data_IF_357326974351
#
_entry.id   IF_357326974351
#
_cell.length_a   1.000
_cell.length_b   1.000
_cell.length_c   1.000
_cell.angle_alpha   90.00
_cell.angle_beta   90.00
_cell.angle_gamma   90.00
#
_symmetry.space_group_name_H-M   'P 1'
#
loop_
_entity.id
_entity.type
_entity.pdbx_description
1 polymer ?
#
# COMPACT_ATOMS: atom_id res chain seq x y z
N UNK A 1 17.32 -13.02 3.63
CA UNK A 1 17.58 -11.60 3.13
C UNK A 1 16.27 -10.92 2.61
N UNK A 2 15.18 -11.39 1.75
CA UNK A 2 14.64 -10.54 1.30
C UNK A 2 13.02 -10.52 2.31
N UNK A 3 13.18 -11.06 3.48
CA UNK A 3 12.28 -11.18 4.85
C UNK A 3 12.35 -10.22 5.27
N UNK A 4 13.22 -9.61 5.40
CA UNK A 4 14.02 -8.54 6.10
C UNK A 4 13.22 -7.04 5.86
N UNK A 5 13.73 -7.42 4.43
CA UNK A 5 13.21 -6.02 3.49
C UNK A 5 11.74 -5.96 3.06
N UNK A 6 11.09 -6.98 2.67
CA UNK A 6 9.34 -7.35 3.47
C UNK A 6 9.18 -6.79 4.31
N UNK A 7 9.17 -6.61 5.32
CA UNK A 7 8.99 -6.26 6.82
C UNK A 7 8.91 -4.72 6.61
N UNK A 8 10.27 -4.48 5.84
CA UNK A 8 10.24 -2.58 6.16
C UNK A 8 9.33 -2.43 4.78
N UNK A 9 9.13 -2.93 3.64
CA UNK A 9 8.33 -2.39 2.87
C UNK A 9 6.53 -2.43 3.70
N UNK A 10 6.04 -3.03 4.33
CA UNK A 10 4.89 -3.22 4.92
C UNK A 10 4.82 -2.13 6.05
N UNK A 11 6.07 -1.90 7.27
CA UNK A 11 6.14 -1.20 8.01
C UNK A 11 6.18 0.38 7.39
N UNK A 12 6.65 0.65 5.94
CA UNK A 12 6.72 2.21 4.95
C UNK A 12 5.61 2.28 4.56
N UNK A 13 4.91 1.27 4.15
CA UNK A 13 3.33 1.61 3.37
C UNK A 13 2.01 1.51 4.44
N UNK A 14 2.58 0.79 5.49
CA UNK A 14 1.34 0.88 6.79
C UNK A 14 1.32 2.80 7.10
N UNK A 15 2.80 2.92 7.44
CA UNK A 15 2.72 4.77 7.78
C UNK A 15 1.93 5.66 6.63
N UNK A 16 1.72 4.78 5.38
CA UNK A 16 1.31 5.84 4.23
C UNK A 16 -0.18 5.68 4.18
N UNK A 17 -0.77 4.57 5.05
CA UNK A 17 -2.15 4.16 5.27
C UNK A 17 -2.58 4.93 6.42
N UNK A 18 -1.73 5.25 7.54
CA UNK A 18 -2.20 6.29 8.85
C UNK A 18 -2.31 7.43 8.21
N UNK A 19 -1.41 8.35 7.07
CA UNK A 19 -1.12 9.83 6.53
C UNK A 19 -2.64 9.69 6.07
N UNK A 20 -2.93 8.64 5.18
CA UNK A 20 -4.51 8.94 4.33
C UNK A 20 -5.92 8.93 5.34
N UNK A 21 -5.13 7.61 6.47
CA UNK A 21 -6.40 8.07 7.38
C UNK A 21 -6.21 9.26 8.25
N UNK A 22 -5.34 10.20 8.02
CA UNK A 22 -5.18 11.43 8.82
C UNK A 22 -5.84 12.67 8.05
N UNK A 23 -6.15 12.68 6.35
CA UNK A 23 -6.26 13.12 5.70
C UNK A 23 -7.40 13.14 4.92
N UNK A 24 -8.38 11.53 5.25
CA UNK A 24 -9.55 11.73 5.45
C UNK A 24 -10.34 12.21 6.54
N UNK A 25 -9.88 12.17 7.62
CA UNK A 25 -10.60 12.66 8.97
C UNK A 25 -10.09 14.03 8.96
N UNK A 26 -9.81 15.24 8.24
CA UNK A 26 -9.27 16.53 8.00
C UNK A 26 -9.52 16.93 6.39
N UNK A 27 -10.24 16.24 5.80
CA UNK A 27 -10.86 16.57 4.56
C UNK A 27 -12.43 16.97 4.80
N UNK A 28 -12.71 18.20 4.30
CA UNK A 28 -14.23 18.79 4.59
C UNK A 28 -14.94 17.75 3.37
N UNK A 29 -14.51 17.61 2.30
CA UNK A 29 -14.83 17.20 0.92
C UNK A 29 -15.21 15.82 0.71
N UNK A 30 -16.33 15.16 0.79
CA UNK A 30 -17.12 14.02 0.79
C UNK A 30 -16.45 13.08 -0.51
N UNK A 31 -16.12 13.56 -1.46
CA UNK A 31 -16.18 13.11 -2.84
C UNK A 31 -14.13 12.75 -2.41
N UNK A 32 -13.65 13.86 -2.34
CA UNK A 32 -11.91 13.83 -1.82
C UNK A 32 -12.12 12.48 -0.41
N UNK A 33 -12.97 12.87 0.46
CA UNK A 33 -12.41 11.55 2.25
C UNK A 33 -12.93 10.77 1.33
N UNK A 34 -14.04 10.76 0.27
CA UNK A 34 -14.37 8.89 0.16
C UNK A 34 -13.30 8.19 -0.65
N UNK A 35 -12.35 8.89 -1.61
CA UNK A 35 -11.40 8.82 -2.58
C UNK A 35 -9.94 8.66 -1.71
N UNK A 36 -9.94 8.94 -1.02
CA UNK A 36 -7.97 9.32 -0.41
C UNK A 36 -8.97 7.51 1.08
N UNK A 37 -9.59 7.75 1.46
CA UNK A 37 -10.19 6.23 2.08
C UNK A 37 -10.04 5.21 1.04
N UNK A 38 -10.76 5.21 -0.36
CA UNK A 38 -10.34 3.80 -1.02
C UNK A 38 -9.36 3.91 -1.23
N UNK A 39 -8.70 4.56 -1.80
CA UNK A 39 -6.84 4.31 -1.48
C UNK A 39 -6.30 3.73 -0.52
N UNK A 40 -6.55 4.46 0.65
CA UNK A 40 -5.75 4.01 2.15
C UNK A 40 -6.18 2.93 2.23
N UNK A 41 -7.25 2.05 1.92
CA UNK A 41 -7.91 0.91 2.24
C UNK A 41 -7.53 -0.63 0.84
N UNK A 42 -6.93 0.24 -0.23
CA UNK A 42 -6.71 -0.54 -1.38
C UNK A 42 -5.07 -0.93 -0.50
N UNK A 43 -4.56 -0.06 -0.56
CA UNK A 43 -3.09 0.36 -0.47
C UNK A 43 -3.14 -1.10 1.36
N UNK A 44 -3.52 -0.75 1.92
CA UNK A 44 -3.66 -1.72 3.13
C UNK A 44 -3.91 -3.35 2.86
N UNK A 45 -5.25 -3.81 1.73
CA UNK A 45 -4.92 -4.95 1.46
C UNK A 45 -3.75 -5.75 0.65
N UNK A 46 -3.54 -4.27 -0.01
CA UNK A 46 -2.29 -5.00 -0.90
C UNK A 46 -0.87 -5.05 -0.31
N UNK A 47 -0.53 -4.13 0.98
CA UNK A 47 0.45 -4.45 1.56
C UNK A 47 0.09 -5.74 2.92
N UNK A 48 -1.06 -6.40 3.20
CA UNK A 48 -1.98 -7.18 3.50
C UNK A 48 -1.49 -8.79 2.26
N UNK A 49 -1.61 -8.71 1.18
CA UNK A 49 -1.11 -9.49 0.14
C UNK A 49 0.42 -9.43 0.24
N UNK A 50 1.10 -8.44 0.57
CA UNK A 50 2.56 -8.92 0.01
C UNK A 50 3.37 -9.72 1.17
N UNK A 51 2.72 -9.18 2.41
CA UNK A 51 2.87 -10.77 3.70
C UNK A 51 2.88 -11.68 3.11
N UNK A 52 1.59 -12.21 2.83
CA UNK A 52 0.90 -13.13 2.18
C UNK A 52 2.17 -13.73 1.55
N UNK A 53 2.57 -13.47 0.45
CA UNK A 53 2.79 -13.68 -0.76
C UNK A 53 4.41 -13.54 -0.24
N UNK A 54 4.78 -12.99 0.23
CA UNK A 54 6.20 -12.84 1.15
C UNK A 54 6.60 -14.31 2.24
N UNK A 55 5.04 -14.79 2.78
CA UNK A 55 5.54 -15.78 3.39
C UNK A 55 5.60 -17.24 2.12
N UNK A 56 5.11 -16.70 1.59
CA UNK A 56 4.77 -18.09 0.49
C UNK A 56 6.09 -18.20 -0.15
N UNK A 57 6.45 -17.35 -0.39
CA UNK A 57 7.73 -17.22 -1.15
C UNK A 57 9.13 -18.09 -0.31
N UNK A 58 8.64 -17.34 1.01
CA UNK A 58 9.98 -18.30 2.22
C UNK A 58 9.80 -19.44 2.46
N UNK A 59 8.33 -19.88 2.29
CA UNK A 59 8.20 -21.06 2.55
C UNK A 59 8.57 -22.18 1.35
N UNK A 60 8.07 -21.67 0.19
CA UNK A 60 8.47 -22.32 -1.11
C UNK A 60 9.94 -22.14 -1.57
N UNK A 61 10.71 -21.79 -1.28
CA UNK A 61 12.19 -20.99 -1.37
C UNK A 61 12.97 -22.50 -2.11
N UNK A 62 13.42 -22.63 -2.93
CA UNK A 62 13.99 -21.52 -3.98
C UNK A 62 13.09 -21.76 -5.53
N UNK A 63 11.40 -21.34 -4.98
CA UNK A 63 10.44 -21.16 -5.83
C UNK A 63 10.36 -19.64 -6.61
N UNK A 64 11.20 -19.47 -8.12
CA UNK A 64 10.83 -18.98 -9.01
C UNK A 64 9.78 -18.00 -8.89
N UNK A 65 8.47 -18.81 -9.12
CA UNK A 65 7.29 -18.47 -9.20
C UNK A 65 6.80 -17.29 -7.95
N UNK A 66 6.89 -18.43 -6.74
CA UNK A 66 6.60 -18.03 -4.78
C UNK A 66 7.00 -16.44 -5.44
N UNK A 67 8.85 -16.09 -5.56
CA UNK A 67 9.48 -15.25 -5.30
C UNK A 67 8.60 -14.22 -6.55
N UNK A 68 8.50 -14.19 -7.31
CA UNK A 68 8.21 -13.18 -8.47
C UNK A 68 6.59 -13.13 -8.02
N UNK A 69 5.94 -13.99 -7.67
CA UNK A 69 4.70 -13.60 -7.14
C UNK A 69 4.45 -12.07 -5.83
N UNK A 70 5.81 -12.62 -5.25
CA UNK A 70 6.41 -11.90 -3.94
C UNK A 70 6.53 -10.37 -4.47
N UNK A 71 7.02 -10.19 -5.71
CA UNK A 71 8.01 -9.33 -6.12
C UNK A 71 6.84 -8.15 -6.92
N UNK A 72 5.74 -8.56 -7.42
CA UNK A 72 4.84 -8.35 -8.24
C UNK A 72 3.63 -7.61 -7.14
N UNK A 73 3.73 -8.39 -5.77
CA UNK A 73 2.76 -7.94 -4.94
C UNK A 73 3.35 -6.20 -4.60
N UNK A 74 4.83 -6.92 -4.16
CA UNK A 74 5.43 -5.24 -3.88
C UNK A 74 5.43 -3.76 -4.80
N UNK A 75 5.67 -4.37 -6.15
CA UNK A 75 5.07 -3.30 -7.29
C UNK A 75 3.25 -2.34 -7.14
N UNK A 76 2.83 -3.39 -7.15
CA UNK A 76 1.48 -3.18 -6.46
C UNK A 76 0.74 -2.13 -5.88
N UNK A 77 2.30 -2.34 -4.40
CA UNK A 77 1.89 -1.65 -3.09
C UNK A 77 2.71 0.13 -3.74
N UNK A 78 3.56 -0.30 -4.64
CA UNK A 78 3.80 0.66 -4.82
C UNK A 78 3.03 1.77 -5.70
N UNK A 79 2.40 1.24 -6.68
CA UNK A 79 1.57 1.71 -7.50
C UNK A 79 0.01 2.48 -6.94
N UNK A 80 -0.36 1.43 -5.99
CA UNK A 80 -1.20 2.03 -5.02
C UNK A 80 -0.82 3.32 -3.89
N UNK A 81 0.38 3.34 -3.55
CA UNK A 81 1.06 4.35 -3.01
C UNK A 81 0.89 5.71 -3.79
N UNK A 82 1.73 5.65 -4.49
CA UNK A 82 1.38 6.70 -5.65
C UNK A 82 -0.05 7.26 -5.97
N UNK A 83 -1.21 6.23 -6.45
CA UNK A 83 -2.30 7.09 -6.69
C UNK A 83 -3.13 7.44 -5.38
N UNK A 84 -2.34 6.77 -4.07
CA UNK A 84 -2.96 7.73 -2.50
C UNK A 84 -2.26 9.05 -2.78
N UNK A 85 -0.91 9.19 -2.97
CA UNK A 85 0.12 10.75 -3.26
C UNK A 85 -1.03 11.29 -4.31
N UNK A 86 -1.36 11.17 -5.01
CA UNK A 86 -2.32 11.63 -6.17
C UNK A 86 -3.44 12.23 -5.52
N UNK A 87 -4.27 11.28 -5.29
CA UNK A 87 -5.32 11.67 -4.39
C UNK A 87 -5.38 12.73 -3.66
N UNK A 88 -4.72 12.22 -2.35
CA UNK A 88 -3.97 13.56 -1.80
C UNK A 88 -3.61 15.01 -2.26
N UNK A 89 -3.14 15.54 -3.71
CA UNK A 89 -2.73 16.45 -3.86
C UNK A 89 -4.14 16.85 -4.53
N UNK A 90 -4.61 15.81 -5.07
CA UNK A 90 -6.05 16.06 -5.43
C UNK A 90 -6.89 17.70 -4.49
N UNK A 91 -6.98 16.65 -3.42
CA UNK A 91 -7.37 17.04 -2.17
C UNK A 91 -7.07 18.33 -1.43
N UNK A 92 -5.79 18.81 -2.04
CA UNK A 92 -4.65 20.31 -1.15
C UNK A 92 -5.21 21.32 -2.05
N UNK A 93 -5.36 20.46 -4.05
CA UNK A 93 -5.79 21.94 -4.40
C UNK A 93 -7.35 22.18 -4.65
N UNK A 94 -8.29 21.35 -4.08
CA UNK A 94 -9.72 21.65 -4.00
C UNK A 94 -9.73 22.93 -2.71
N UNK A 95 -10.19 24.55 -2.89
CA UNK A 95 -10.59 25.42 -2.70
C UNK A 95 -11.70 25.40 -1.31
#
# INVERSE_FOLDING_TARGET
VFLAHGKFVVLSAHRLVHIGDTVHRNVTSNEIRTRVLQCANALSEALAQTVAKTKTAAQFFPSVSAVQEMVDSVVDVSLLAKDLKVAMIHAAQQP
#
